data_IF_498030988935
#
_entry.id   IF_498030988935
#
_cell.length_a   1.000
_cell.length_b   1.000
_cell.length_c   1.000
_cell.angle_alpha   90.00
_cell.angle_beta   90.00
_cell.angle_gamma   90.00
#
_symmetry.space_group_name_H-M   'P 1'
#
loop_
_entity.id
_entity.type
_entity.pdbx_description
1 polymer ?
#
# COMPACT_ATOMS: atom_id res chain seq x y z
N UNK A 1 -16.52 24.39 1.85
CA UNK A 1 -15.21 23.64 2.08
C UNK A 1 -14.31 24.87 2.69
N UNK A 2 -14.47 25.78 3.96
CA UNK A 2 -13.54 26.32 4.31
C UNK A 2 -13.11 26.25 5.82
N UNK A 3 -12.31 25.19 6.09
CA UNK A 3 -12.20 24.99 7.73
C UNK A 3 -10.28 24.33 7.83
N UNK A 4 -9.88 24.79 8.93
CA UNK A 4 -8.82 25.33 8.60
C UNK A 4 -7.99 23.55 8.49
N UNK A 5 -8.58 22.78 9.43
CA UNK A 5 -7.97 21.14 8.99
C UNK A 5 -8.22 20.95 7.74
N UNK A 6 -8.82 21.55 6.73
CA UNK A 6 -9.53 21.07 4.99
C UNK A 6 -8.21 22.15 4.18
N UNK A 7 -7.22 22.74 4.71
CA UNK A 7 -6.29 23.05 3.58
C UNK A 7 -5.20 22.83 3.20
N UNK A 8 -4.62 21.36 3.61
CA UNK A 8 -4.03 20.31 3.45
C UNK A 8 -4.45 19.10 3.39
N UNK A 9 -4.15 18.45 2.34
CA UNK A 9 -4.53 16.84 2.17
C UNK A 9 -3.22 16.15 2.38
N UNK A 10 -3.81 15.07 3.46
CA UNK A 10 -2.94 14.00 3.63
C UNK A 10 -3.74 12.85 3.54
N UNK A 11 -4.10 11.93 2.78
CA UNK A 11 -4.36 10.81 2.99
C UNK A 11 -3.58 9.11 3.38
N UNK A 12 -4.07 8.51 4.14
CA UNK A 12 -3.39 7.60 4.34
C UNK A 12 -4.12 6.22 3.58
N UNK A 13 -3.55 5.54 2.88
CA UNK A 13 -3.86 4.75 2.21
C UNK A 13 -3.90 2.97 2.67
N UNK A 14 -5.04 2.39 3.44
CA UNK A 14 -5.03 1.49 4.05
C UNK A 14 -5.39 0.23 2.78
N UNK A 15 -4.51 -0.81 2.19
CA UNK A 15 -4.91 -1.43 1.25
C UNK A 15 -5.05 -2.59 2.00
N UNK A 16 -4.64 -3.21 3.30
CA UNK A 16 -5.27 -4.24 4.16
C UNK A 16 -6.53 -4.26 5.03
N UNK A 17 -6.96 -2.79 4.81
CA UNK A 17 -8.71 -2.55 5.48
C UNK A 17 -10.08 -2.25 4.26
N UNK A 18 -11.54 -3.11 4.51
CA UNK A 18 -12.65 -2.48 4.14
C UNK A 18 -12.89 -1.97 5.05
N UNK A 19 -13.49 -1.25 4.77
CA UNK A 19 -14.48 -0.07 6.39
C UNK A 19 -16.16 -0.64 6.37
N UNK A 20 -16.47 -1.30 7.51
CA UNK A 20 -17.48 -2.28 7.56
C UNK A 20 -18.99 -1.11 7.89
N UNK A 21 -18.95 -0.10 7.60
CA UNK A 21 -19.93 1.08 7.83
C UNK A 21 -19.95 2.78 7.34
N UNK A 22 -20.41 3.34 7.08
CA UNK A 22 -20.37 4.62 6.04
C UNK A 22 -21.07 5.99 6.94
N UNK A 23 -21.27 5.05 8.00
CA UNK A 23 -21.39 6.43 9.57
C UNK A 23 -20.59 6.66 9.95
N UNK A 24 -19.74 7.95 8.91
CA UNK A 24 -18.88 8.70 9.39
C UNK A 24 -19.41 9.38 10.38
N UNK A 25 -19.15 9.81 11.51
CA UNK A 25 -19.44 11.43 12.39
C UNK A 25 -18.52 12.43 11.66
N UNK A 26 -19.63 13.44 11.36
CA UNK A 26 -19.29 14.39 10.14
C UNK A 26 -18.33 15.37 10.96
N UNK A 27 -18.60 15.14 12.54
CA UNK A 27 -18.18 16.24 13.53
C UNK A 27 -16.61 16.04 13.31
N UNK A 28 -15.77 15.44 13.04
CA UNK A 28 -14.57 14.56 13.02
C UNK A 28 -13.36 14.92 11.43
N UNK A 29 -14.31 15.16 10.34
CA UNK A 29 -13.62 14.67 9.39
C UNK A 29 -12.35 16.36 9.48
N UNK A 30 -11.36 15.66 8.59
CA UNK A 30 -10.08 16.50 8.76
C UNK A 30 -9.36 15.73 7.32
N UNK A 31 -8.76 16.55 6.30
CA UNK A 31 -8.07 16.29 4.91
C UNK A 31 -7.03 15.97 5.38
N UNK A 32 -6.43 16.77 6.65
CA UNK A 32 -4.89 16.02 7.24
C UNK A 32 -4.63 14.95 7.88
N UNK A 33 -5.78 14.17 7.83
CA UNK A 33 -5.24 12.95 8.27
C UNK A 33 -6.48 12.06 7.69
N UNK A 34 -6.64 11.83 6.71
CA UNK A 34 -8.00 10.91 5.98
C UNK A 34 -7.78 9.95 6.12
N UNK A 35 -7.86 8.68 6.47
CA UNK A 35 -7.39 7.20 6.09
C UNK A 35 -8.76 6.70 4.83
N UNK A 36 -8.00 6.52 3.87
CA UNK A 36 -9.14 6.07 2.79
C UNK A 36 -8.61 4.44 3.16
N UNK A 37 -9.77 3.54 2.98
CA UNK A 37 -9.37 2.31 3.12
C UNK A 37 -10.10 1.69 1.78
N UNK A 38 -10.16 0.52 1.34
CA UNK A 38 -9.41 -0.37 0.00
C UNK A 38 -11.06 -0.17 -0.65
N UNK A 39 -12.19 -0.33 -0.01
CA UNK A 39 -13.66 -0.45 -0.73
C UNK A 39 -13.55 1.46 -1.43
N UNK A 40 -12.85 1.97 -0.55
CA UNK A 40 -13.31 3.99 -1.05
C UNK A 40 -12.18 4.09 -2.15
N UNK A 41 -11.13 3.54 -2.28
CA UNK A 41 -10.66 3.87 -3.20
C UNK A 41 -11.11 2.80 -4.27
N UNK A 42 -11.60 1.67 -4.38
CA UNK A 42 -12.64 1.50 -5.45
C UNK A 42 -13.69 2.04 -6.05
N UNK A 43 -14.18 2.79 -5.32
CA UNK A 43 -15.21 3.72 -5.33
C UNK A 43 -15.11 5.47 -6.08
N UNK A 44 -13.70 5.57 -5.39
CA UNK A 44 -12.97 6.78 -5.82
C UNK A 44 -12.30 6.07 -8.02
N UNK A 45 -12.81 4.86 -8.19
CA UNK A 45 -11.69 4.71 -9.48
C UNK A 45 -10.60 4.57 -8.79
N UNK A 46 -9.73 4.47 -7.86
CA UNK A 46 -8.00 4.54 -7.79
C UNK A 46 -7.66 2.91 -8.25
N UNK A 47 -6.36 2.93 -8.88
CA UNK A 47 -6.13 1.48 -8.79
C UNK A 47 -5.20 1.35 -7.56
N UNK A 48 -5.77 0.65 -7.00
CA UNK A 48 -5.34 -0.41 -6.07
C UNK A 48 -4.35 -1.30 -6.06
N UNK A 49 -4.20 -1.83 -6.99
CA UNK A 49 -3.09 -3.10 -7.61
C UNK A 49 -1.86 -2.29 -7.82
N UNK A 50 -1.82 -0.71 -8.69
CA UNK A 50 -0.69 0.17 -8.91
C UNK A 50 -0.25 0.51 -7.51
N UNK A 51 -0.88 1.30 -6.56
CA UNK A 51 -0.66 1.44 -5.33
C UNK A 51 0.05 0.25 -3.96
N UNK A 52 -0.46 -1.17 -4.30
CA UNK A 52 -0.02 -2.02 -3.82
C UNK A 52 1.62 -2.58 -4.09
N UNK A 53 1.73 -2.25 -5.99
CA UNK A 53 2.82 -2.41 -6.47
C UNK A 53 3.56 -1.71 -5.63
N UNK A 54 3.52 -0.51 -5.66
CA UNK A 54 4.45 0.80 -4.78
C UNK A 54 4.70 0.31 -3.35
N UNK A 55 3.88 -0.15 -2.78
CA UNK A 55 4.16 -0.55 -1.56
C UNK A 55 5.28 -1.46 -1.39
N UNK A 56 5.01 -2.59 -2.12
CA UNK A 56 5.68 -3.89 -2.39
C UNK A 56 7.04 -3.10 -2.97
N UNK A 57 7.35 -2.54 -3.62
CA UNK A 57 8.59 -2.04 -3.82
C UNK A 57 9.39 -1.57 -2.90
N UNK A 58 8.71 -0.70 -2.23
CA UNK A 58 9.35 0.30 -1.04
C UNK A 58 9.42 -0.34 0.40
N UNK A 59 8.88 -1.74 0.34
CA UNK A 59 9.24 -2.91 1.60
C UNK A 59 9.86 -3.57 1.40
N UNK A 60 10.31 -3.98 -0.14
CA UNK A 60 11.42 -4.76 -0.80
C UNK A 60 12.84 -3.83 -0.53
N UNK A 61 12.54 -2.65 -0.77
CA UNK A 61 13.89 -2.04 -0.67
C UNK A 61 14.00 -1.37 0.79
N UNK A 62 12.76 -1.17 1.81
CA UNK A 62 13.42 -1.25 3.29
C UNK A 62 14.29 -2.70 3.70
N UNK A 63 13.33 -3.74 3.38
CA UNK A 63 13.98 -5.23 3.90
C UNK A 63 15.57 -5.38 3.42
N UNK A 64 15.92 -5.40 2.03
CA UNK A 64 17.23 -5.75 1.26
C UNK A 64 18.03 -4.71 1.21
N UNK A 65 17.63 -3.63 1.47
CA UNK A 65 19.16 -2.48 0.49
C UNK A 65 19.30 -1.39 1.92
N UNK A 66 17.88 -1.31 2.59
CA UNK A 66 17.95 -0.69 3.63
C UNK A 66 18.71 -1.23 5.16
N UNK A 67 18.35 -2.27 4.76
CA UNK A 67 18.13 -3.17 6.08
C UNK A 67 17.61 -2.76 7.08
N UNK A 68 16.54 -2.41 7.41
CA UNK A 68 15.55 -2.08 8.25
C UNK A 68 14.08 -3.00 8.02
N UNK A 69 13.65 -2.59 9.48
CA UNK A 69 12.62 -3.92 9.48
C UNK A 69 10.84 -3.53 9.04
N UNK A 70 10.58 -1.92 8.71
CA UNK A 70 9.91 -1.10 8.40
C UNK A 70 9.00 -1.19 9.59
N UNK A 71 8.86 -1.27 10.78
CA UNK A 71 8.11 -0.67 11.65
C UNK A 71 7.64 0.54 12.12
N UNK A 72 6.39 0.95 12.02
CA UNK A 72 5.98 2.29 12.20
C UNK A 72 5.83 2.83 11.05
N UNK A 73 6.12 2.08 9.69
CA UNK A 73 6.26 3.42 8.54
C UNK A 73 4.66 3.90 7.84
N UNK A 74 4.46 4.91 7.19
CA UNK A 74 3.27 4.93 6.65
C UNK A 74 3.63 5.25 5.45
N UNK A 75 1.96 4.60 4.72
CA UNK A 75 2.05 4.84 3.43
C UNK A 75 0.75 6.35 2.75
N UNK A 76 1.22 7.63 2.52
CA UNK A 76 0.36 8.28 2.42
C UNK A 76 0.03 9.02 0.63
N UNK A 77 -0.90 9.46 0.18
CA UNK A 77 -1.20 10.32 -0.46
C UNK A 77 -0.77 11.45 -0.69
N UNK A 78 -0.52 12.61 -1.04
CA UNK A 78 0.23 13.72 -1.23
C UNK A 78 0.35 14.47 -2.80
N UNK A 79 0.67 15.39 -2.63
CA UNK A 79 0.47 16.39 -3.47
C UNK A 79 2.72 15.87 -4.06
N UNK A 80 2.59 15.65 -5.65
CA UNK A 80 4.01 15.33 -6.52
C UNK A 80 4.41 17.30 -5.67
N UNK A 81 6.02 17.03 -5.76
CA UNK A 81 6.69 18.05 -5.04
C UNK A 81 6.73 19.06 -6.68
N UNK A 82 6.92 20.35 -6.79
CA UNK A 82 7.27 20.65 -7.84
C UNK A 82 8.59 20.47 -8.35
N UNK A 83 8.83 20.11 -9.77
CA UNK A 83 10.20 19.77 -10.22
C UNK A 83 10.03 17.94 -10.32
N UNK A 84 9.02 17.46 -9.78
CA UNK A 84 8.71 15.23 -10.16
C UNK A 84 7.56 15.60 -10.49
N UNK A 85 7.02 16.35 -11.27
CA UNK A 85 6.11 16.34 -11.77
C UNK A 85 6.08 16.12 -13.00
N UNK A 86 6.51 14.90 -13.62
CA UNK A 86 6.35 14.70 -15.19
C UNK A 86 4.79 15.05 -15.08
N UNK A 87 4.75 15.91 -15.90
CA UNK A 87 3.92 16.73 -16.32
C UNK A 87 3.66 16.09 -17.94
N UNK A 88 3.40 15.39 -18.66
CA UNK A 88 2.95 15.09 -19.92
C UNK A 88 3.02 16.56 -20.62
N UNK A 89 4.05 16.69 -21.60
CA UNK A 89 3.88 17.73 -22.66
C UNK A 89 2.83 17.81 -23.35
N UNK A 90 1.77 18.72 -23.78
CA UNK A 90 0.86 18.51 -25.08
C UNK A 90 1.84 18.56 -26.48
N UNK A 91 1.36 17.82 -27.19
CA UNK A 91 1.91 17.24 -28.41
C UNK A 91 1.43 18.26 -29.29
N UNK A 92 2.11 18.65 -30.47
CA UNK A 92 1.76 19.55 -31.73
C UNK A 92 0.05 18.79 -31.87
N UNK A 93 -0.36 17.69 -32.21
CA UNK A 93 -1.41 17.80 -32.67
C UNK A 93 -2.53 17.77 -31.53
N UNK A 94 -2.34 17.77 -30.33
CA UNK A 94 -3.05 18.10 -29.19
C UNK A 94 -3.02 19.58 -29.44
N UNK A 95 -1.89 20.35 -29.44
CA UNK A 95 -1.98 21.99 -29.39
C UNK A 95 -3.13 22.49 -30.51
N UNK A 96 -2.58 21.88 -31.63
CA UNK A 96 -3.74 22.12 -32.94
C UNK A 96 -4.96 21.60 -32.87
N UNK A 97 -5.33 21.12 -32.07
CA UNK A 97 -7.03 20.58 -31.98
C UNK A 97 -7.19 21.52 -30.52
N UNK A 98 -6.61 22.69 -29.95
CA UNK A 98 -7.21 23.34 -28.83
C UNK A 98 -7.96 24.64 -29.87
N UNK A 99 -8.90 25.30 -28.78
CA UNK A 99 -9.23 26.31 -29.39
C UNK A 99 -8.59 27.60 -29.33
N UNK A 100 -8.83 28.95 -29.65
CA UNK A 100 -7.73 30.00 -29.90
C UNK A 100 -7.93 30.52 -28.00
N UNK A 101 -6.98 30.82 -27.39
CA UNK A 101 -7.25 31.26 -26.38
C UNK A 101 -7.38 30.08 -25.00
N UNK A 102 -7.05 28.57 -25.62
CA UNK A 102 -7.37 28.11 -24.32
C UNK A 102 -5.84 27.96 -23.41
N UNK A 103 -6.35 27.91 -22.10
CA UNK A 103 -5.46 27.41 -20.95
C UNK A 103 -4.66 26.69 -21.37
N UNK A 104 -3.28 26.22 -21.56
CA UNK A 104 -2.60 25.02 -21.83
C UNK A 104 -1.73 24.55 -20.57
N UNK A 105 -1.96 25.62 -19.23
CA UNK A 105 -1.17 25.37 -18.09
C UNK A 105 -2.31 24.32 -18.10
N UNK A 106 -3.50 24.59 -17.40
CA UNK A 106 -4.77 23.68 -16.84
C UNK A 106 -4.97 22.43 -18.04
N UNK A 107 -4.47 22.69 -18.82
CA UNK A 107 -4.45 21.33 -19.88
C UNK A 107 -3.37 20.37 -19.72
N UNK A 108 -2.86 20.99 -19.07
CA UNK A 108 -1.26 20.28 -18.60
C UNK A 108 -1.17 19.92 -16.91
N UNK A 109 -1.49 20.41 -16.48
CA UNK A 109 -2.10 20.38 -15.28
C UNK A 109 -3.29 19.62 -14.75
N UNK A 110 -3.97 19.41 -15.63
CA UNK A 110 -5.17 18.39 -15.38
C UNK A 110 -5.38 18.05 -13.90
N UNK A 111 -4.90 17.41 -13.19
CA UNK A 111 -5.17 16.81 -11.99
C UNK A 111 -3.36 17.10 -11.48
N UNK A 112 -3.65 17.79 -10.01
CA UNK A 112 -2.29 17.63 -8.85
C UNK A 112 -2.29 16.21 -9.15
N UNK A 113 -1.01 15.88 -9.64
CA UNK A 113 -0.52 14.87 -9.57
C UNK A 113 -0.69 14.73 -7.73
N UNK A 114 -1.11 13.35 -7.60
CA UNK A 114 -0.74 12.86 -6.10
C UNK A 114 0.59 11.59 -6.26
N UNK A 115 1.58 11.59 -5.51
CA UNK A 115 1.94 10.48 -5.47
C UNK A 115 1.90 9.59 -3.97
N UNK A 116 2.65 8.59 -4.18
CA UNK A 116 2.36 7.94 -2.65
C UNK A 116 3.96 7.91 -2.11
N UNK A 117 3.73 8.43 -0.59
CA UNK A 117 4.96 8.55 -0.50
C UNK A 117 4.92 7.49 0.99
N UNK A 118 6.30 7.46 1.41
CA UNK A 118 6.56 7.05 2.64
C UNK A 118 7.20 7.71 4.06
N UNK A 119 6.63 7.81 4.94
CA UNK A 119 6.69 8.28 6.30
C UNK A 119 6.99 7.41 7.41
N UNK A 120 7.45 7.95 8.33
CA UNK A 120 7.31 7.99 9.61
C UNK A 120 8.05 6.58 9.90
N UNK A 121 9.62 6.86 10.18
CA UNK A 121 10.95 6.02 10.11
C UNK A 121 10.94 5.66 11.72
N UNK A 122 10.44 6.29 12.47
CA UNK A 122 10.86 6.79 13.99
C UNK A 122 10.94 5.11 14.84
N UNK A 123 10.10 4.38 14.31
CA UNK A 123 10.33 2.91 15.16
C UNK A 123 11.31 1.55 14.58
N UNK A 124 11.76 1.87 13.29
CA UNK A 124 12.26 1.01 12.08
C UNK A 124 13.81 1.02 12.84
N UNK A 125 13.89 -0.28 12.80
CA UNK A 125 14.83 -1.31 13.54
C UNK A 125 15.67 -2.09 12.41
N UNK A 126 16.92 -1.93 12.74
CA UNK A 126 17.96 -2.85 11.90
C UNK A 126 17.59 -4.12 11.44
N UNK A 127 17.49 -4.82 10.53
CA UNK A 127 17.06 -6.16 10.30
C UNK A 127 18.58 -7.12 9.90
N UNK A 128 18.78 -7.91 10.55
CA UNK A 128 19.88 -8.59 9.93
C UNK A 128 19.10 -10.06 8.53
N UNK A 129 20.20 -9.81 7.67
CA UNK A 129 20.09 -10.67 6.20
C UNK A 129 19.76 -12.31 6.65
N UNK A 130 19.06 -12.57 7.66
CA UNK A 130 18.92 -13.92 7.99
C UNK A 130 17.39 -14.21 8.25
N UNK A 131 17.38 -15.53 8.80
CA UNK A 131 15.41 -15.73 9.19
C UNK A 131 15.52 -15.25 10.71
N UNK A 132 16.13 -14.88 11.73
CA UNK A 132 15.83 -13.51 12.67
C UNK A 132 15.29 -12.32 12.50
N UNK A 133 16.20 -11.93 10.77
CA UNK A 133 16.04 -10.65 10.65
C UNK A 133 14.25 -10.63 9.51
N UNK A 134 14.13 -11.51 8.67
CA UNK A 134 13.03 -12.27 8.71
C UNK A 134 11.29 -11.80 9.54
N UNK A 135 11.91 -12.68 11.06
CA UNK A 135 10.66 -12.94 11.56
C UNK A 135 10.41 -10.94 12.40
N UNK A 136 11.52 -10.23 12.42
CA UNK A 136 11.60 -9.50 13.22
C UNK A 136 10.31 -8.36 12.01
N UNK A 137 10.73 -8.26 10.40
CA UNK A 137 10.05 -8.07 9.55
C UNK A 137 8.72 -8.03 9.78
N UNK A 138 8.59 -9.51 9.84
CA UNK A 138 7.03 -9.93 9.90
C UNK A 138 6.14 -9.28 11.10
N UNK A 139 6.91 -9.57 11.55
CA UNK A 139 6.33 -8.55 13.23
C UNK A 139 5.79 -7.00 13.20
N UNK A 140 6.63 -6.97 12.00
CA UNK A 140 6.71 -5.22 11.86
C UNK A 140 5.57 -4.96 10.87
N UNK A 141 5.44 -6.16 9.98
CA UNK A 141 4.23 -5.66 8.93
C UNK A 141 2.59 -6.02 9.44
N UNK A 142 2.77 -7.44 10.58
CA UNK A 142 1.63 -7.84 11.04
C UNK A 142 1.13 -6.98 11.95
N UNK A 143 2.45 -6.29 12.57
CA UNK A 143 2.20 -5.04 13.99
C UNK A 143 1.47 -3.90 13.55
N UNK A 144 1.99 -3.57 12.35
CA UNK A 144 1.35 -2.09 12.13
C UNK A 144 -0.04 -1.78 11.29
N UNK A 145 -0.38 -0.76 11.52
CA UNK A 145 -2.02 -0.39 10.63
C UNK A 145 -1.59 -0.83 9.29
N UNK A 146 -3.13 -0.77 8.88
CA UNK A 146 -3.27 -1.89 7.38
C UNK A 146 -2.85 -1.19 5.99
N UNK A 147 -1.54 -0.46 5.93
CA UNK A 147 -1.05 0.15 5.25
C UNK A 147 -0.63 -1.26 3.63
N UNK A 148 -0.99 -2.36 4.90
CA UNK A 148 0.01 -3.19 3.14
C UNK A 148 -1.39 -4.33 3.11
N UNK A 149 -1.75 -4.59 2.10
CA UNK A 149 -2.82 -5.64 1.42
C UNK A 149 -2.27 -7.10 2.67
N UNK A 150 -3.63 -7.47 2.95
CA UNK A 150 -3.68 -8.80 3.75
C UNK A 150 -3.74 -10.22 2.58
N UNK A 151 -3.26 -11.27 3.22
CA UNK A 151 -3.53 -12.34 2.71
C UNK A 151 -4.88 -12.46 2.97
N UNK A 152 -5.57 -13.60 1.91
CA UNK A 152 -7.01 -13.74 2.01
C UNK A 152 -6.56 -15.18 2.54
N UNK A 153 -6.96 -15.38 3.92
CA UNK A 153 -7.25 -16.08 4.36
C UNK A 153 -8.74 -17.20 4.31
N UNK A 154 -8.06 -18.20 3.29
CA UNK A 154 -9.79 -18.69 2.82
C UNK A 154 -9.93 -19.67 4.15
N UNK A 155 -10.87 -19.50 4.62
CA UNK A 155 -11.99 -20.14 5.78
C UNK A 155 -12.91 -21.25 4.80
N UNK A 156 -11.92 -22.42 4.67
CA UNK A 156 -13.08 -23.37 3.45
C UNK A 156 -14.47 -23.64 4.03
N UNK A 157 -15.34 -22.85 3.94
CA UNK A 157 -16.76 -23.41 4.21
C UNK A 157 -17.43 -23.72 3.08
N UNK A 158 -17.63 -24.87 3.15
CA UNK A 158 -18.79 -25.58 1.84
C UNK A 158 -17.75 -25.61 0.02
N UNK A 159 -16.69 -26.32 0.58
CA UNK A 159 -16.02 -26.50 -1.19
C UNK A 159 -16.20 -25.09 -1.94
N UNK A 160 -16.72 -24.29 -1.89
CA UNK A 160 -16.46 -22.51 -2.85
C UNK A 160 -15.12 -22.70 -3.11
N UNK A 161 -14.07 -22.27 -4.09
CA UNK A 161 -12.71 -21.55 -3.88
C UNK A 161 -13.28 -20.48 -3.83
N UNK A 162 -13.40 -19.71 -2.74
CA UNK A 162 -13.10 -18.54 -2.57
C UNK A 162 -11.74 -17.53 -2.99
N UNK A 163 -10.48 -18.29 -3.54
CA UNK A 163 -9.98 -17.80 -3.61
C UNK A 163 -9.36 -16.67 -5.09
N UNK A 164 -10.01 -16.00 -5.74
CA UNK A 164 -10.38 -15.33 -6.54
C UNK A 164 -11.13 -13.73 -6.38
N UNK A 165 -11.17 -13.47 -5.27
CA UNK A 165 -11.84 -12.38 -4.68
C UNK A 165 -10.82 -10.70 -5.22
N UNK A 166 -11.21 -9.72 -5.56
CA UNK A 166 -10.34 -8.23 -5.41
C UNK A 166 -9.35 -8.72 -4.77
N UNK A 167 -9.31 -9.16 -3.49
CA UNK A 167 -9.00 -9.10 -2.26
C UNK A 167 -7.52 -9.88 -2.42
N UNK A 168 -7.32 -11.15 -2.94
CA UNK A 168 -6.84 -12.30 -3.06
C UNK A 168 -5.83 -11.39 -4.21
N UNK A 169 -6.22 -11.17 -5.45
CA UNK A 169 -5.39 -10.82 -6.81
C UNK A 169 -4.60 -9.45 -6.15
N UNK A 170 -4.91 -8.56 -5.13
CA UNK A 170 -4.39 -7.42 -4.75
C UNK A 170 -3.00 -8.13 -3.49
N UNK A 171 -3.31 -8.86 -2.91
CA UNK A 171 -2.30 -9.76 -2.37
C UNK A 171 -1.49 -10.64 -3.19
N UNK A 172 -2.01 -11.34 -4.34
CA UNK A 172 -1.24 -12.12 -5.18
C UNK A 172 0.15 -10.57 -6.07
N UNK A 173 -0.70 -9.73 -6.47
CA UNK A 173 0.24 -8.80 -7.12
C UNK A 173 1.10 -8.82 -6.53
N UNK A 174 0.85 -7.82 -4.73
CA UNK A 174 1.69 -7.53 -4.14
C UNK A 174 3.01 -8.05 -3.77
N UNK A 175 2.51 -9.43 -3.43
CA UNK A 175 4.13 -10.83 -3.17
C UNK A 175 4.62 -10.73 -4.89
N UNK A 176 4.15 -10.86 -5.81
CA UNK A 176 4.82 -11.17 -7.52
C UNK A 176 5.83 -9.59 -7.23
N UNK A 177 4.99 -8.49 -6.89
CA UNK A 177 6.32 -7.48 -6.96
C UNK A 177 7.35 -7.07 -5.84
N UNK A 178 6.77 -7.52 -5.15
CA UNK A 178 7.97 -7.83 -3.49
C UNK A 178 8.73 -8.89 -4.07
N UNK A 179 8.70 -9.87 -4.36
CA UNK A 179 9.51 -10.86 -5.04
C UNK A 179 10.37 -10.45 -5.95
N UNK A 180 9.80 -9.54 -6.79
CA UNK A 180 10.52 -9.09 -7.91
C UNK A 180 11.86 -8.13 -7.92
N UNK A 181 11.27 -7.00 -7.02
CA UNK A 181 12.46 -5.73 -6.57
C UNK A 181 13.19 -6.89 -5.59
N UNK A 182 12.77 -7.80 -4.53
CA UNK A 182 13.98 -8.55 -3.76
C UNK A 182 14.99 -9.33 -4.98
N UNK A 183 14.61 -9.93 -5.75
CA UNK A 183 15.21 -10.63 -6.79
C UNK A 183 16.31 -9.75 -7.23
N UNK A 184 15.77 -8.31 -7.71
CA UNK A 184 16.86 -7.06 -8.36
C UNK A 184 17.81 -6.85 -7.44
N UNK A 185 17.12 -6.27 -6.15
CA UNK A 185 18.24 -5.80 -4.79
C UNK A 185 19.54 -7.29 -4.39
N UNK A 186 18.83 -7.83 -4.06
CA UNK A 186 19.75 -9.09 -4.34
C UNK A 186 20.81 -10.25 -4.67
N UNK A 187 20.00 -9.72 -6.21
CA UNK A 187 20.91 -10.24 -7.34
C UNK A 187 22.63 -9.68 -7.76
N UNK A 188 22.98 -10.55 -7.87
CA UNK A 188 24.51 -10.30 -7.53
C UNK A 188 25.28 -10.09 -5.94
N UNK A 189 24.67 -10.63 -5.16
CA UNK A 189 24.75 -10.08 -3.36
C UNK A 189 25.07 -12.01 -3.10
N UNK A 190 26.07 -11.91 -2.17
CA UNK A 190 26.35 -12.98 -1.10
C UNK A 190 25.00 -13.41 -0.22
N UNK A 191 24.04 -12.85 -0.31
CA UNK A 191 23.07 -13.42 0.54
C UNK A 191 21.92 -14.12 0.27
N UNK A 192 21.80 -14.24 1.26
CA UNK A 192 20.52 -16.01 0.67
C UNK A 192 18.86 -15.16 0.28
N UNK A 193 19.00 -15.82 -1.00
CA UNK A 193 18.11 -15.70 -1.96
C UNK A 193 16.37 -15.99 -1.45
N UNK A 194 16.10 -16.91 -0.54
CA UNK A 194 15.05 -17.36 0.20
C UNK A 194 14.09 -16.45 0.58
N UNK A 195 15.27 -16.00 1.72
CA UNK A 195 14.74 -14.82 3.00
C UNK A 195 13.28 -13.99 2.53
N UNK A 196 13.27 -13.34 0.72
CA UNK A 196 12.07 -12.34 0.74
C UNK A 196 10.72 -13.57 0.45
N UNK A 197 10.88 -14.70 0.45
CA UNK A 197 10.01 -15.95 0.02
C UNK A 197 9.24 -16.61 1.39
N UNK A 198 10.74 -16.61 2.45
CA UNK A 198 10.27 -17.18 3.70
C UNK A 198 9.46 -16.21 4.04
N UNK A 199 9.65 -14.99 3.86
CA UNK A 199 9.01 -13.39 4.69
C UNK A 199 7.90 -13.56 4.37
N UNK A 200 6.89 -13.38 3.23
CA UNK A 200 5.83 -13.86 2.49
C UNK A 200 5.19 -15.08 3.02
N UNK A 201 5.78 -15.79 3.01
CA UNK A 201 5.30 -17.59 3.31
C UNK A 201 4.70 -17.60 5.16
N UNK A 202 5.87 -16.12 5.80
CA UNK A 202 5.58 -16.28 7.73
C UNK A 202 4.48 -15.21 8.12
N UNK A 203 4.48 -14.33 6.22
CA UNK A 203 3.09 -13.88 6.69
C UNK A 203 1.85 -14.42 7.15
N UNK A 204 1.71 -14.95 5.45
CA UNK A 204 0.64 -16.26 5.42
C UNK A 204 0.20 -16.97 6.47
N UNK A 205 1.12 -17.42 7.13
CA UNK A 205 0.98 -18.51 8.18
C UNK A 205 0.44 -17.96 9.23
N UNK A 206 1.32 -16.70 9.66
CA UNK A 206 0.75 -15.27 10.73
C UNK A 206 -0.95 -15.39 10.83
N UNK A 207 -1.28 -14.69 9.75
CA UNK A 207 -2.74 -14.47 9.38
C UNK A 207 -3.99 -15.91 9.15
N UNK A 208 -3.05 -16.85 8.78
CA UNK A 208 -3.64 -17.90 8.92
C UNK A 208 -4.19 -18.66 10.67
N UNK A 209 -3.18 -18.30 11.28
CA UNK A 209 -3.09 -18.61 12.51
C UNK A 209 -4.28 -17.51 13.25
N UNK A 210 -3.88 -16.47 13.11
CA UNK A 210 -4.77 -15.69 13.50
C UNK A 210 -6.19 -15.38 12.82
N UNK A 211 -6.32 -16.28 12.11
CA UNK A 211 -8.19 -16.58 11.93
C UNK A 211 -8.06 -17.42 12.12
N UNK A 212 -7.69 -18.69 12.64
CA UNK A 212 -7.83 -20.11 13.51
C UNK A 212 -8.02 -19.65 14.50
N UNK A 213 -7.74 -18.69 15.26
CA UNK A 213 -7.65 -18.42 16.71
C UNK A 213 -9.44 -17.42 17.20
N UNK A 214 -9.24 -16.53 16.01
CA UNK A 214 -10.41 -16.15 15.74
C UNK A 214 -11.82 -16.97 15.69
N UNK A 215 -12.02 -17.97 15.01
CA UNK A 215 -12.87 -19.02 15.06
C UNK A 215 -13.17 -19.43 16.01
N UNK A 216 -11.84 -20.02 16.65
CA UNK A 216 -12.16 -20.80 18.43
C UNK A 216 -13.05 -20.24 19.17
N UNK A 217 -12.54 -18.56 19.48
CA UNK A 217 -13.20 -17.55 20.49
C UNK A 217 -14.54 -17.30 19.93
N UNK A 218 -14.85 -17.41 18.44
CA UNK A 218 -16.42 -17.49 18.49
C UNK A 218 -17.30 -18.57 18.07
N UNK A 219 -17.10 -20.14 18.31
CA UNK A 219 -17.48 -20.99 19.41
C UNK A 219 -17.94 -21.36 20.39
N UNK A 220 -17.09 -20.57 21.13
CA UNK A 220 -17.41 -20.96 22.43
C UNK A 220 -18.26 -19.54 23.29
N UNK A 221 -18.58 -18.55 22.29
CA UNK A 221 -19.70 -17.56 22.97
C UNK A 221 -20.99 -17.78 22.37
#
# INVERSE_FOLDING_TARGET
MKRPGNRDCLVRVYLGSRRQSAKRSERFFSLRNLKLHLNQMEELGMDAEVLAAQVAGALATMHWKARVDGRGVEFVLGSVPPGMARLKPLTAAELEGLEPGSDTERLVQKRAAVCLWLLDFDQCGNMSMDDKGVERAVEAFCGNEPYYPRPVVVVVVDGEDGGDGKDARLWKGFCARYLEISDRILSGTALPRYLPRLMLESIEAHYREKARLRSAEAEIR
#
